data_IF_272153794302
#
_entry.id   IF_272153794302
#
_cell.length_a   1.000
_cell.length_b   1.000
_cell.length_c   1.000
_cell.angle_alpha   90.00
_cell.angle_beta   90.00
_cell.angle_gamma   90.00
#
_symmetry.space_group_name_H-M   'P 1'
#
loop_
_entity.id
_entity.type
_entity.pdbx_description
1 polymer ?
#
# COMPACT_ATOMS: atom_id res chain seq x y z
N UNK A 1 10.64 7.97 -10.64
CA UNK A 1 11.61 7.48 -10.11
C UNK A 1 11.76 6.00 -10.59
N UNK A 2 13.64 5.72 -10.59
CA UNK A 2 14.02 3.78 -11.33
C UNK A 2 14.09 3.83 -10.28
N UNK A 3 13.10 2.77 -9.87
CA UNK A 3 14.25 1.68 -9.01
C UNK A 3 15.10 0.51 -9.03
N UNK A 4 16.05 0.11 -8.62
CA UNK A 4 16.99 -0.51 -9.45
C UNK A 4 17.60 -1.94 -8.42
N UNK A 5 16.68 -2.11 -7.04
CA UNK A 5 16.99 -2.99 -6.45
C UNK A 5 16.08 -2.99 -5.33
N UNK A 6 16.22 -4.31 -4.04
CA UNK A 6 14.93 -4.47 -3.28
C UNK A 6 15.22 -3.62 -2.09
N UNK A 7 16.74 -3.09 -2.08
CA UNK A 7 16.79 -1.80 -1.16
C UNK A 7 16.53 -0.61 -1.33
N UNK A 8 16.51 -0.57 -2.44
CA UNK A 8 15.75 0.85 -2.88
C UNK A 8 14.61 1.23 -2.65
N UNK A 9 13.53 0.12 -2.66
CA UNK A 9 12.31 -0.20 -2.90
C UNK A 9 11.91 -0.42 -0.93
N UNK A 10 12.89 -0.51 -0.55
CA UNK A 10 13.13 -1.05 1.12
C UNK A 10 13.14 0.79 1.55
N UNK A 11 13.89 1.75 0.85
CA UNK A 11 14.36 3.00 1.32
C UNK A 11 12.98 3.64 1.12
N UNK A 12 12.17 3.15 -0.08
CA UNK A 12 11.30 4.19 -0.12
C UNK A 12 9.75 3.73 0.78
N UNK A 13 10.13 2.56 0.98
CA UNK A 13 8.94 2.24 2.12
C UNK A 13 9.11 3.03 3.34
N UNK A 14 10.62 3.04 3.63
CA UNK A 14 10.80 3.94 4.72
C UNK A 14 10.49 5.37 4.81
N UNK A 15 10.16 6.20 4.19
CA UNK A 15 10.26 7.17 3.80
C UNK A 15 8.70 7.71 3.63
N UNK A 16 8.04 6.24 2.54
CA UNK A 16 6.26 6.47 3.45
C UNK A 16 5.98 6.58 4.50
N UNK A 17 6.59 5.40 5.31
CA UNK A 17 6.57 5.07 7.21
C UNK A 17 6.25 6.18 8.22
N UNK A 18 7.77 7.37 7.56
CA UNK A 18 7.54 8.39 8.36
C UNK A 18 6.38 9.25 8.10
N UNK A 19 5.70 9.20 7.80
CA UNK A 19 4.37 10.11 6.94
C UNK A 19 3.32 9.55 7.04
N UNK A 20 3.51 7.87 7.32
CA UNK A 20 1.89 7.61 7.44
C UNK A 20 1.46 7.63 8.78
N UNK A 21 0.20 8.12 8.75
CA UNK A 21 -0.75 8.17 9.91
C UNK A 21 -1.81 6.89 10.26
N UNK A 22 -2.44 6.83 11.19
CA UNK A 22 -3.75 6.30 11.13
C UNK A 22 -4.67 6.73 10.11
N UNK A 23 -5.37 6.23 9.46
CA UNK A 23 -6.73 6.08 8.38
C UNK A 23 -6.35 6.39 7.28
N UNK A 24 -4.65 6.90 6.84
CA UNK A 24 -4.21 6.53 5.57
C UNK A 24 -4.36 5.58 4.81
N UNK A 25 -4.87 5.74 3.52
CA UNK A 25 -4.80 5.27 2.27
C UNK A 25 -3.57 5.12 1.23
N UNK A 26 -3.13 3.53 0.76
CA UNK A 26 -2.18 3.78 -0.13
C UNK A 26 -2.76 2.54 -1.00
N UNK A 27 -2.64 3.47 -1.96
CA UNK A 27 -3.19 2.56 -3.23
C UNK A 27 -1.94 1.92 -4.31
N UNK A 28 -1.75 1.17 -4.57
CA UNK A 28 -0.83 0.08 -5.25
C UNK A 28 -1.32 -0.16 -6.74
N UNK A 29 -0.97 0.70 -7.74
CA UNK A 29 -1.32 0.60 -9.16
C UNK A 29 -0.04 -0.24 -9.92
N UNK A 30 -0.35 -1.25 -10.67
CA UNK A 30 0.81 -1.98 -11.32
C UNK A 30 0.00 -3.26 -11.98
N UNK A 31 1.08 -3.80 -12.71
CA UNK A 31 0.95 -4.83 -13.18
C UNK A 31 1.28 -6.67 -12.08
N UNK A 32 0.45 -7.31 -12.75
CA UNK A 32 0.83 -8.71 -11.38
C UNK A 32 2.58 -8.77 -11.87
N UNK A 33 2.96 -9.48 -10.24
CA UNK A 33 4.52 -9.41 -10.53
C UNK A 33 5.15 -8.29 -10.37
N UNK A 34 4.82 -6.62 -10.55
CA UNK A 34 5.45 -5.86 -10.55
C UNK A 34 6.18 -5.04 -9.11
N UNK A 35 5.43 -5.78 -8.45
CA UNK A 35 6.21 -5.69 -6.88
C UNK A 35 5.22 -4.90 -5.74
N UNK A 36 4.06 -5.08 -6.29
CA UNK A 36 2.82 -4.27 -5.09
C UNK A 36 3.31 -4.86 -4.05
N UNK A 37 2.91 -6.11 -3.74
CA UNK A 37 3.14 -7.33 -2.70
C UNK A 37 4.37 -7.08 -2.26
N UNK A 38 5.49 -7.18 -2.33
CA UNK A 38 6.75 -6.45 -1.80
C UNK A 38 6.38 -5.58 -1.14
N UNK A 39 6.03 -3.98 -1.81
CA UNK A 39 6.37 -2.81 -1.28
C UNK A 39 5.66 -2.91 -0.33
N UNK A 40 4.62 -3.68 0.10
CA UNK A 40 3.74 -3.66 0.82
C UNK A 40 4.41 -4.34 2.16
N UNK A 41 4.57 -5.42 1.89
CA UNK A 41 5.86 -6.36 3.12
C UNK A 41 7.03 -5.56 3.53
N UNK A 42 7.58 -4.58 2.99
CA UNK A 42 8.68 -3.64 3.64
C UNK A 42 7.64 -2.93 4.17
N UNK A 43 6.64 -2.10 3.83
CA UNK A 43 5.74 -1.41 4.94
C UNK A 43 5.34 -2.44 6.26
N UNK A 44 4.88 -2.93 5.86
CA UNK A 44 4.42 -3.86 7.27
C UNK A 44 5.71 -4.48 8.20
N UNK A 45 6.49 -4.53 7.62
CA UNK A 45 8.06 -5.19 8.43
C UNK A 45 8.69 -4.23 9.11
N UNK A 46 8.84 -2.99 8.47
CA UNK A 46 9.52 -1.72 8.94
C UNK A 46 8.95 -1.10 10.16
N UNK A 47 7.64 -1.24 9.81
CA UNK A 47 6.78 -0.39 10.92
C UNK A 47 6.36 -1.63 12.30
N UNK A 48 6.85 -2.87 11.81
CA UNK A 48 6.80 -3.96 13.07
C UNK A 48 7.96 -3.53 13.59
N UNK A 49 9.25 -3.57 12.78
CA UNK A 49 10.50 -3.13 13.08
C UNK A 49 10.78 -1.92 14.03
N UNK A 50 10.24 -0.88 13.56
CA UNK A 50 10.55 0.05 14.11
C UNK A 50 9.24 0.46 15.51
N UNK A 51 8.22 -0.72 15.81
CA UNK A 51 7.49 -0.87 17.22
C UNK A 51 7.93 -1.60 18.15
N UNK A 52 9.48 -2.46 17.60
CA UNK A 52 9.51 -3.41 18.83
C UNK A 52 9.23 -5.05 18.56
N UNK A 53 8.52 -5.03 17.09
CA UNK A 53 7.60 -6.42 17.35
C UNK A 53 8.20 -7.38 16.26
N UNK A 54 8.53 -8.50 16.10
CA UNK A 54 8.82 -9.73 15.23
C UNK A 54 8.32 -9.16 14.26
N UNK A 55 9.09 -9.25 13.14
CA UNK A 55 8.22 -9.36 11.57
C UNK A 55 7.67 -10.72 11.32
N UNK A 56 6.41 -10.45 10.75
CA UNK A 56 5.81 -11.72 10.11
C UNK A 56 5.59 -11.59 8.95
N UNK A 57 5.43 -13.00 8.50
CA UNK A 57 5.00 -13.55 6.84
C UNK A 57 3.96 -12.42 6.43
N UNK A 58 4.29 -11.76 5.08
CA UNK A 58 3.55 -10.81 4.59
C UNK A 58 3.59 -11.23 2.94
N UNK A 59 1.70 -12.21 2.61
CA UNK A 59 1.20 -12.35 1.67
C UNK A 59 0.41 -11.76 0.84
N UNK A 60 0.36 -12.12 0.19
CA UNK A 60 -0.66 -11.14 -1.45
C UNK A 60 -1.95 -12.15 -0.95
N UNK A 61 -3.38 -10.92 -0.76
CA UNK A 61 -4.70 -11.89 -0.18
C UNK A 61 -5.28 -11.44 -1.56
N UNK A 62 -4.81 -11.57 -2.79
CA UNK A 62 -5.31 -12.11 -3.67
C UNK A 62 -6.33 -13.25 -3.74
N UNK A 63 -6.54 -14.32 -2.99
CA UNK A 63 -8.20 -15.49 -2.88
C UNK A 63 -8.08 -14.80 -1.56
N UNK A 64 -8.04 -14.16 -0.54
CA UNK A 64 -8.74 -14.09 0.67
C UNK A 64 -9.19 -12.84 0.47
N UNK A 65 -8.41 -11.62 -0.19
CA UNK A 65 -8.88 -10.11 -0.71
C UNK A 65 -8.60 -9.35 0.67
N UNK A 66 -8.57 -9.89 1.35
CA UNK A 66 -8.25 -8.87 3.11
C UNK A 66 -7.03 -9.47 4.13
N UNK A 67 -6.01 -9.02 4.06
CA UNK A 67 -5.69 -9.69 5.15
C UNK A 67 -5.11 -8.60 6.16
N UNK A 68 -5.10 -8.97 7.92
CA UNK A 68 -5.23 -7.83 9.35
C UNK A 68 -3.60 -7.92 9.81
N UNK A 69 -3.44 -6.73 9.78
CA UNK A 69 -2.34 -6.64 10.85
C UNK A 69 -2.61 -5.70 11.95
N UNK A 70 -2.36 -6.19 13.09
CA UNK A 70 -1.96 -5.46 14.74
C UNK A 70 -1.22 -4.98 14.66
N UNK A 71 -0.24 -3.95 14.93
CA UNK A 71 0.71 -3.26 14.95
C UNK A 71 0.89 -2.71 15.87
N UNK A 72 1.56 -2.73 17.14
CA UNK A 72 1.01 -1.51 18.37
C UNK A 72 -0.17 -0.87 18.40
N UNK A 73 0.05 0.01 18.59
CA UNK A 73 -1.18 1.19 17.97
C UNK A 73 -1.76 1.46 16.41
N UNK A 74 -1.17 0.70 15.59
CA UNK A 74 -1.53 0.53 14.13
C UNK A 74 -2.44 -0.47 13.42
N UNK A 75 -3.36 -0.15 12.93
CA UNK A 75 -4.02 -1.44 12.15
C UNK A 75 -4.06 -1.19 11.26
N UNK A 76 -3.47 -2.63 10.09
CA UNK A 76 -3.20 -2.37 8.56
C UNK A 76 -4.05 -2.95 8.17
N UNK A 77 -5.40 -2.78 7.35
CA UNK A 77 -6.21 -3.48 6.35
C UNK A 77 -5.69 -3.83 5.07
N UNK A 78 -4.67 -4.68 4.31
CA UNK A 78 -3.87 -5.45 2.62
C UNK A 78 -5.09 -6.08 2.58
N UNK A 79 -5.81 -4.83 1.17
CA UNK A 79 -6.69 -5.37 0.22
C UNK A 79 -6.09 -5.74 -0.87
N UNK A 80 -7.00 -7.07 -1.96
CA UNK A 80 -6.37 -7.21 -3.31
C UNK A 80 -7.84 -7.44 -3.93
N UNK A 81 -7.75 -6.59 -4.45
CA UNK A 81 -9.20 -6.57 -5.23
C UNK A 81 -8.93 -6.77 -6.92
N UNK A 82 -8.11 -7.39 -7.18
CA UNK A 82 -7.96 -8.34 -8.57
C UNK A 82 -9.01 -8.80 -8.96
N UNK A 83 -9.79 -9.48 -7.89
CA UNK A 83 -10.72 -10.33 -8.43
C UNK A 83 -12.31 -9.89 -7.70
N UNK A 84 -12.19 -9.16 -7.73
CA UNK A 84 -14.03 -7.82 -7.41
C UNK A 84 -14.31 -7.53 -8.80
N UNK A 85 -15.14 -7.62 -9.26
CA UNK A 85 -15.60 -6.89 -10.18
C UNK A 85 -16.77 -6.38 -10.49
N UNK A 86 -17.04 -6.10 -9.35
CA UNK A 86 -18.59 -5.31 -9.00
C UNK A 86 -18.43 -4.67 -7.76
N UNK A 87 -18.90 -3.00 -7.64
CA UNK A 87 -18.60 -1.84 -7.21
C UNK A 87 -19.16 -2.37 -5.55
N UNK A 88 -20.72 -3.39 -5.61
CA UNK A 88 -21.50 -3.50 -4.28
C UNK A 88 -20.68 -4.77 -3.79
N UNK A 89 -19.62 -5.34 -3.97
CA UNK A 89 -19.02 -6.56 -3.15
C UNK A 89 -17.66 -5.86 -2.19
N UNK A 90 -17.13 -4.20 -2.36
CA UNK A 90 -16.44 -3.67 -1.84
C UNK A 90 -17.12 -3.44 -0.73
N UNK A 91 -18.29 -3.21 -0.58
CA UNK A 91 -19.29 -2.82 0.82
C UNK A 91 -18.62 -3.96 2.32
N UNK A 92 -18.72 -5.25 1.29
CA UNK A 92 -18.39 -6.60 2.30
C UNK A 92 -17.10 -6.70 2.94
N UNK A 93 -16.48 -5.56 2.24
CA UNK A 93 -14.76 -5.59 2.96
C UNK A 93 -14.62 -4.51 3.79
N UNK A 94 -15.16 -3.79 3.91
CA UNK A 94 -14.95 -2.50 4.88
C UNK A 94 -14.65 -1.53 4.54
N UNK A 95 -13.86 -1.35 3.41
CA UNK A 95 -13.22 -0.32 2.79
C UNK A 95 -13.75 1.17 2.89
N UNK A 96 -14.59 1.19 2.80
CA UNK A 96 -15.48 3.01 3.27
C UNK A 96 -15.96 3.40 4.23
N UNK A 97 -15.52 2.25 5.19
CA UNK A 97 -15.90 1.96 7.07
C UNK A 97 -15.22 3.26 7.81
N UNK A 98 -15.62 4.35 7.85
CA UNK A 98 -14.70 5.18 8.89
C UNK A 98 -14.75 5.04 10.22
N UNK A 99 -15.27 3.90 10.79
CA UNK A 99 -15.19 3.75 11.56
C UNK A 99 -13.84 3.22 12.22
N UNK A 100 -13.19 2.64 11.00
CA UNK A 100 -11.92 1.37 11.45
C UNK A 100 -10.78 2.62 11.60
N UNK A 101 -9.86 2.69 12.28
CA UNK A 101 -8.89 3.45 12.71
C UNK A 101 -7.71 2.53 12.30
N UNK A 102 -8.04 2.14 10.87
CA UNK A 102 -6.63 1.72 10.21
C UNK A 102 -6.60 2.30 9.21
N UNK A 103 -4.81 1.81 8.58
CA UNK A 103 -4.16 2.59 7.06
C UNK A 103 -4.80 0.77 6.45
N UNK A 104 -5.41 1.55 5.32
CA UNK A 104 -5.82 0.81 4.29
C UNK A 104 -4.61 0.39 2.85
N UNK A 105 -4.07 -0.62 2.92
CA UNK A 105 -3.02 -0.76 1.54
C UNK A 105 -4.34 -1.50 0.55
N UNK A 106 -4.09 -0.58 -0.84
CA UNK A 106 -5.30 -1.16 -1.77
C UNK A 106 -4.27 -1.64 -2.94
N UNK A 107 -4.36 -2.80 -3.23
CA UNK A 107 -3.71 -3.25 -4.80
C UNK A 107 -5.25 -3.66 -5.30
N UNK A 108 -5.08 -2.94 -7.04
CA UNK A 108 -5.75 -3.39 -7.65
C UNK A 108 -7.00 -2.36 -7.56
N UNK A 109 -7.16 -1.17 -7.25
CA UNK A 109 -8.20 0.48 -6.81
C UNK A 109 -9.05 0.63 -7.39
N UNK A 110 -8.65 -0.06 -8.51
CA UNK A 110 -9.90 0.35 -9.86
C UNK A 110 -11.08 0.83 -9.56
N UNK A 111 -11.63 -0.24 -8.74
CA UNK A 111 -13.25 0.14 -8.68
C UNK A 111 -13.64 0.82 -6.88
N UNK A 112 -12.64 1.02 -7.03
CA UNK A 112 -12.45 2.38 -5.53
C UNK A 112 -13.12 4.16 -6.46
N UNK A 113 -14.30 4.34 -6.26
CA UNK A 113 -14.47 5.81 -6.62
C UNK A 113 -14.92 6.54 -5.50
N UNK A 114 -14.64 6.32 -4.19
CA UNK A 114 -15.34 7.28 -3.42
C UNK A 114 -13.94 8.16 -3.08
N UNK A 115 -13.96 9.25 -2.48
CA UNK A 115 -13.62 10.07 -2.53
C UNK A 115 -12.81 9.80 -1.27
N UNK A 116 -11.32 10.10 -1.05
CA UNK A 116 -10.50 9.69 0.08
C UNK A 116 -9.63 10.74 0.93
N UNK A 117 -9.67 11.36 1.66
CA UNK A 117 -9.29 12.76 2.40
C UNK A 117 -7.74 12.73 1.85
N UNK A 118 -7.18 11.61 2.47
CA UNK A 118 -5.21 11.58 3.13
C UNK A 118 -4.93 9.98 2.05
N UNK A 119 -4.61 9.97 0.32
CA UNK A 119 -4.74 9.34 0.24
C UNK A 119 -3.25 8.88 -0.63
N UNK A 120 -2.37 8.40 -0.75
CA UNK A 120 -1.56 8.12 -2.27
C UNK A 120 -1.32 6.94 -2.80
N UNK A 121 -1.22 7.30 -3.76
CA UNK A 121 -1.62 6.49 -5.14
C UNK A 121 -0.30 6.06 -5.86
N UNK A 122 0.38 4.73 -5.60
CA UNK A 122 1.75 4.70 -6.18
C UNK A 122 1.74 3.58 -7.53
N UNK A 123 2.30 3.99 -8.51
CA UNK A 123 2.17 3.32 -9.79
C UNK A 123 3.53 2.62 -10.03
N UNK A 124 3.43 1.29 -9.92
CA UNK A 124 4.61 0.45 -10.03
C UNK A 124 4.54 -0.25 -11.32
N UNK A 125 5.54 0.10 -12.41
CA UNK A 125 5.72 -0.53 -13.61
C UNK A 125 7.04 -0.84 -13.83
N UNK A 126 7.21 -1.78 -14.98
CA UNK A 126 8.23 -2.89 -15.41
C UNK A 126 9.54 -1.55 -15.62
N UNK A 127 10.35 -1.94 -15.33
CA UNK A 127 11.80 -0.69 -16.29
C UNK A 127 12.10 -1.43 -17.38
N UNK A 128 13.07 -0.73 -18.26
CA UNK A 128 13.50 -1.39 -19.37
C UNK A 128 14.79 -2.65 -19.07
N UNK A 129 15.12 -2.61 -17.92
CA UNK A 129 16.20 -4.08 -17.39
C UNK A 129 15.35 -5.12 -16.45
N UNK A 130 15.49 -6.34 -16.93
CA UNK A 130 14.50 -7.23 -15.65
C UNK A 130 14.15 -6.66 -14.10
N UNK A 131 15.30 -5.93 -13.69
CA UNK A 131 15.82 -6.05 -11.96
C UNK A 131 15.14 -4.28 -12.21
N UNK A 132 14.65 -4.15 -13.05
CA UNK A 132 14.27 -2.02 -13.04
C UNK A 132 12.54 -2.33 -12.97
N UNK A 133 12.29 -1.45 -11.78
CA UNK A 133 11.10 -0.53 -11.63
C UNK A 133 10.81 0.80 -11.81
N UNK A 134 9.91 1.08 -12.79
CA UNK A 134 9.49 3.08 -12.60
C UNK A 134 8.55 2.79 -11.36
N UNK A 135 8.52 4.12 -10.44
CA UNK A 135 7.51 3.97 -9.43
C UNK A 135 7.42 5.46 -9.75
N UNK A 136 6.50 6.14 -9.28
CA UNK A 136 5.10 7.23 -9.23
C UNK A 136 4.10 7.16 -7.99
N UNK A 137 4.29 8.67 -8.15
CA UNK A 137 3.46 8.88 -6.88
C UNK A 137 2.48 10.14 -7.07
N UNK A 138 0.85 9.95 -6.41
CA UNK A 138 0.59 10.66 -6.88
C UNK A 138 -0.68 11.17 -5.30
N UNK A 139 -0.16 12.18 -4.51
CA UNK A 139 -0.71 12.23 -3.44
C UNK A 139 -1.77 13.02 -3.43
N UNK A 140 -2.87 13.01 -2.56
CA UNK A 140 -4.04 13.83 -2.22
C UNK A 140 -3.89 13.99 -0.55
N UNK A 141 -4.58 15.09 -0.03
CA UNK A 141 -4.40 15.37 0.88
C UNK A 141 -2.73 15.90 1.41
N UNK A 142 -2.77 15.36 2.65
CA UNK A 142 -1.51 15.38 3.17
C UNK A 142 0.10 14.80 2.75
N UNK A 143 -0.72 14.29 1.89
CA UNK A 143 0.39 13.51 0.48
C UNK A 143 0.39 14.04 -0.48
N UNK A 144 0.01 15.20 -1.05
CA UNK A 144 0.02 16.51 -2.10
C UNK A 144 1.59 16.49 -2.60
N UNK A 145 2.55 16.42 -1.79
CA UNK A 145 3.74 16.82 -2.03
C UNK A 145 4.63 16.02 -1.83
N UNK A 146 4.23 14.53 -1.60
CA UNK A 146 5.40 13.40 -1.31
C UNK A 146 6.05 12.89 -2.20
N UNK A 147 5.65 13.49 -3.99
CA UNK A 147 6.64 13.22 -5.22
C UNK A 147 7.81 14.01 -4.89
N UNK A 148 8.13 15.07 -4.26
CA UNK A 148 9.18 15.94 -4.11
C UNK A 148 10.34 15.75 -3.21
N UNK A 149 9.25 15.17 -1.80
CA UNK A 149 9.91 14.61 -0.62
C UNK A 149 10.58 13.45 -0.71
N UNK A 150 10.58 12.64 -1.89
CA UNK A 150 11.47 11.22 -2.32
C UNK A 150 12.63 11.21 -2.67
#
# INVERSE_FOLDING_TARGET
>A
MIVKSLDHLNKISEKILKKLDKKDCLFLVGEIGVGKTTLTRYLINNLQKQKGLSQTEVLSPTFNLLYEYEISDFKIMHYDLYRIKETKELKHLGIFSNELDAVKIVEWPDLIKTPLEDKLEIYLRYGEKEDERKIDFKGQGKWKNFKHEI
#
